data_IF_354055483822
#
_entry.id   IF_354055483822
#
_cell.length_a   1.000
_cell.length_b   1.000
_cell.length_c   1.000
_cell.angle_alpha   90.00
_cell.angle_beta   90.00
_cell.angle_gamma   90.00
#
_symmetry.space_group_name_H-M   'P 1'
#
loop_
_entity.id
_entity.type
_entity.pdbx_description
1 polymer ?
#
# COMPACT_ATOMS: atom_id res chain seq x y z
N UNK A 1 5.56 22.22 -1.57
CA UNK A 1 4.47 21.96 -0.98
C UNK A 1 4.07 21.53 -2.99
N UNK A 2 3.37 20.55 -3.12
CA UNK A 2 3.12 20.36 -4.87
C UNK A 2 2.03 19.10 -4.77
N UNK A 3 1.25 18.93 -5.54
CA UNK A 3 0.00 18.69 -6.14
C UNK A 3 -0.35 18.03 -7.26
N UNK A 4 -1.30 17.32 -7.50
CA UNK A 4 -1.56 16.56 -8.64
C UNK A 4 -3.50 16.22 -9.17
N UNK A 5 -3.91 16.60 -10.07
CA UNK A 5 -5.14 16.20 -10.64
C UNK A 5 -5.12 15.45 -11.81
N UNK A 6 -6.06 14.53 -11.73
CA UNK A 6 -6.00 13.98 -12.94
C UNK A 6 -7.48 13.38 -13.24
N UNK A 7 -7.28 13.56 -14.76
CA UNK A 7 -8.87 12.37 -15.29
C UNK A 7 -8.26 11.64 -16.33
N UNK A 8 -8.66 10.20 -16.20
CA UNK A 8 -8.26 9.17 -17.02
C UNK A 8 -9.64 8.25 -17.67
N UNK A 9 -9.51 7.71 -18.55
CA UNK A 9 -10.78 6.85 -19.01
C UNK A 9 -10.39 5.24 -18.39
N UNK A 10 -9.31 4.72 -17.89
CA UNK A 10 -8.63 3.73 -17.47
C UNK A 10 -9.23 2.72 -16.72
N UNK A 11 -9.85 3.25 -16.26
CA UNK A 11 -11.17 2.69 -14.99
C UNK A 11 -11.78 1.33 -15.86
N UNK A 12 -12.24 0.71 -14.96
CA UNK A 12 -12.94 -0.68 -15.50
C UNK A 12 -14.21 -0.57 -15.48
N UNK A 13 -14.70 -1.17 -16.31
CA UNK A 13 -15.89 -0.86 -17.21
C UNK A 13 -17.07 -1.12 -15.92
N UNK A 14 -16.97 -2.23 -15.35
CA UNK A 14 -17.69 -2.49 -13.78
C UNK A 14 -18.11 -1.67 -12.88
N UNK A 15 -16.72 -0.47 -12.98
CA UNK A 15 -17.01 -0.08 -11.60
C UNK A 15 -16.56 1.63 -12.05
N UNK A 16 -16.79 1.96 -13.08
CA UNK A 16 -16.63 2.96 -13.95
C UNK A 16 -15.15 3.44 -14.55
N UNK A 17 -15.45 3.78 -15.85
CA UNK A 17 -14.33 3.68 -16.81
C UNK A 17 -13.53 5.16 -16.83
N UNK A 18 -14.70 6.39 -16.28
CA UNK A 18 -13.63 7.75 -15.56
C UNK A 18 -13.58 7.39 -14.86
N UNK A 19 -12.10 7.96 -14.14
CA UNK A 19 -11.42 7.76 -13.14
C UNK A 19 -10.51 9.93 -12.92
N UNK A 20 -11.16 10.21 -11.51
CA UNK A 20 -10.80 11.45 -11.15
C UNK A 20 -9.72 10.97 -10.17
N UNK A 21 -8.67 11.40 -10.19
CA UNK A 21 -7.69 11.55 -9.17
C UNK A 21 -7.12 12.82 -8.83
N UNK A 22 -6.64 12.80 -7.14
CA UNK A 22 -6.24 14.09 -6.57
C UNK A 22 -5.30 13.63 -5.83
N UNK A 23 -3.99 14.48 -5.61
CA UNK A 23 -3.25 14.23 -4.77
C UNK A 23 -2.64 15.37 -4.57
N UNK A 24 -2.11 15.69 -2.83
CA UNK A 24 -1.56 16.54 -2.71
C UNK A 24 -0.68 16.64 -1.06
N UNK A 25 0.65 16.81 -1.57
CA UNK A 25 1.90 16.35 -0.45
C UNK A 25 1.92 18.07 -0.24
N UNK A 26 2.39 18.36 1.25
CA UNK A 26 2.85 19.05 2.14
C UNK A 26 3.91 18.80 2.96
N UNK A 27 4.74 19.45 2.32
CA UNK A 27 6.29 19.62 3.66
C UNK A 27 6.22 20.56 4.35
N UNK A 28 7.15 20.10 5.63
CA UNK A 28 6.96 20.57 6.91
C UNK A 28 5.48 21.74 7.37
N UNK A 29 4.33 20.80 7.39
CA UNK A 29 3.27 21.20 8.10
C UNK A 29 3.08 21.81 9.61
N UNK A 30 4.05 21.11 10.23
CA UNK A 30 3.92 21.34 11.78
C UNK A 30 5.35 21.50 12.35
N UNK A 31 6.14 20.65 11.49
CA UNK A 31 7.79 20.86 12.06
C UNK A 31 8.60 20.19 10.85
N UNK A 32 10.34 21.22 10.96
CA UNK A 32 10.82 20.97 9.84
C UNK A 32 11.27 19.72 9.28
N UNK A 33 10.69 19.07 8.27
CA UNK A 33 11.56 17.48 7.11
C UNK A 33 9.95 16.77 7.52
N UNK A 34 8.66 17.42 8.19
CA UNK A 34 7.57 16.35 8.35
C UNK A 34 6.77 16.14 6.94
N UNK A 35 6.56 15.25 6.38
CA UNK A 35 5.59 15.41 5.10
C UNK A 35 4.10 14.60 5.55
N UNK A 36 3.27 16.06 5.07
CA UNK A 36 1.87 15.14 5.17
C UNK A 36 1.16 14.98 3.78
N UNK A 37 0.51 13.80 3.51
CA UNK A 37 0.20 13.63 2.20
C UNK A 37 -1.34 13.20 2.48
N UNK A 38 -2.14 13.52 1.40
CA UNK A 38 -3.35 13.37 0.87
C UNK A 38 -4.20 12.56 -0.18
N UNK A 39 -4.68 12.29 -0.66
CA UNK A 39 -4.84 11.61 -2.00
C UNK A 39 -6.00 10.75 -1.89
N UNK A 40 -6.63 10.63 -3.11
CA UNK A 40 -7.53 9.67 -3.52
C UNK A 40 -7.76 9.75 -4.67
N UNK A 41 -8.65 8.46 -5.01
CA UNK A 41 -9.43 8.25 -6.44
C UNK A 41 -11.15 7.89 -6.47
N UNK A 42 -11.74 8.51 -7.16
CA UNK A 42 -13.04 8.50 -7.43
C UNK A 42 -12.88 8.25 -9.11
N UNK A 43 -14.49 7.01 -9.25
CA UNK A 43 -14.64 6.99 -10.52
C UNK A 43 -16.24 7.46 -10.81
N UNK A 44 -16.33 7.44 -12.23
CA UNK A 44 -17.85 7.78 -12.63
C UNK A 44 -19.06 6.27 -12.25
N UNK A 45 -18.36 5.82 -11.90
CA UNK A 45 -19.46 4.76 -11.55
C UNK A 45 -19.10 4.48 -9.82
N UNK A 46 -19.41 3.18 -9.46
CA UNK A 46 -19.16 3.48 -7.53
C UNK A 46 -17.70 2.52 -6.84
N UNK A 47 -17.07 3.19 -7.21
CA UNK A 47 -15.66 2.96 -6.60
C UNK A 47 -15.18 4.26 -6.63
N UNK A 48 -14.38 4.22 -5.34
CA UNK A 48 -13.69 5.28 -4.32
C UNK A 48 -12.58 4.31 -3.53
N UNK A 49 -11.26 5.71 -3.26
CA UNK A 49 -9.97 4.92 -2.75
C UNK A 49 -9.58 6.79 -1.97
N UNK A 50 -9.44 6.60 -0.90
CA UNK A 50 -8.87 7.68 -0.31
C UNK A 50 -7.69 7.37 0.98
N UNK A 51 -6.58 8.09 0.97
CA UNK A 51 -5.41 7.55 2.02
C UNK A 51 -4.94 9.09 2.38
N UNK A 52 -4.59 9.03 3.54
CA UNK A 52 -3.87 10.21 4.92
C UNK A 52 -2.46 9.33 5.26
N UNK A 53 -1.64 10.29 4.97
CA UNK A 53 -0.21 10.02 5.74
C UNK A 53 0.38 11.30 6.45
N UNK A 54 0.77 10.92 7.59
CA UNK A 54 1.93 11.90 8.10
C UNK A 54 3.57 11.18 8.27
N UNK A 55 4.41 12.01 7.92
CA UNK A 55 5.37 11.09 8.39
C UNK A 55 6.57 12.57 9.12
N UNK A 56 7.28 12.37 10.01
CA UNK A 56 8.21 12.86 10.56
C UNK A 56 9.78 12.43 11.03
N UNK A 57 10.38 13.22 11.05
CA UNK A 57 11.90 12.90 11.53
C UNK A 57 11.60 12.55 12.74
N UNK A 58 12.10 11.85 13.36
CA UNK A 58 12.41 11.65 14.92
C UNK A 58 13.56 11.40 15.79
N UNK A 59 13.72 11.84 16.90
CA UNK A 59 15.04 11.63 17.80
C UNK A 59 16.19 12.06 17.42
N UNK A 60 16.65 11.19 16.05
CA UNK A 60 17.97 11.46 15.96
C UNK A 60 18.65 11.32 14.38
N UNK A 61 19.21 11.98 13.57
CA UNK A 61 19.12 12.15 11.71
C UNK A 61 19.29 10.66 11.63
N UNK A 62 18.31 10.79 10.52
CA UNK A 62 18.22 9.54 9.85
C UNK A 62 17.34 8.65 9.89
N UNK A 63 16.58 8.77 11.13
CA UNK A 63 14.92 8.52 11.41
C UNK A 63 13.59 9.02 11.23
N UNK A 64 12.93 8.46 10.58
CA UNK A 64 11.65 9.03 10.53
C UNK A 64 10.35 7.75 10.90
N UNK A 65 9.66 8.22 11.02
CA UNK A 65 8.05 7.53 11.69
C UNK A 65 7.03 7.97 10.74
N UNK A 66 6.07 7.06 10.74
CA UNK A 66 4.77 7.62 9.92
C UNK A 66 3.66 6.82 10.43
N UNK A 67 2.36 7.16 10.20
CA UNK A 67 0.92 6.56 10.25
C UNK A 67 0.35 7.07 9.09
N UNK A 68 -0.07 5.77 8.25
CA UNK A 68 -1.44 5.86 7.21
C UNK A 68 -2.33 5.12 7.36
N UNK A 69 -3.41 5.94 7.27
CA UNK A 69 -4.57 5.63 6.37
C UNK A 69 -4.95 5.39 5.58
N UNK A 70 -5.74 4.03 4.65
CA UNK A 70 -6.51 4.39 3.69
C UNK A 70 -7.90 3.68 3.79
N UNK A 71 -8.75 3.96 2.94
CA UNK A 71 -9.91 3.42 2.43
C UNK A 71 -10.62 3.36 1.35
N UNK A 72 -10.88 2.19 0.55
CA UNK A 72 -11.77 1.93 -0.10
C UNK A 72 -12.67 0.86 -0.52
N UNK A 73 -13.57 1.41 -1.47
CA UNK A 73 -15.04 1.01 -1.44
C UNK A 73 -15.16 0.73 -3.07
N UNK A 74 -15.34 -0.34 -3.87
CA UNK A 74 -16.56 -0.70 -4.74
C UNK A 74 -17.78 -1.41 -4.54
N UNK A 75 -18.77 -0.69 -5.87
CA UNK A 75 -19.58 -2.34 -5.97
C UNK A 75 -19.52 -1.94 -7.65
N UNK A 76 -20.14 -3.49 -7.79
CA UNK A 76 -19.67 -3.98 -8.97
C UNK A 76 -21.73 -3.43 -10.19
N UNK A 77 -21.72 -3.09 -11.20
CA UNK A 77 -22.31 -2.75 -11.73
C UNK A 77 -22.60 -3.45 -12.94
N UNK A 78 -23.34 -2.61 -14.30
CA UNK A 78 -23.34 -3.92 -15.48
C UNK A 78 -23.84 -5.38 -15.42
N UNK A 79 -23.15 -6.35 -15.69
CA UNK A 79 -23.73 -7.65 -15.32
C UNK A 79 -23.64 -7.94 -14.52
N UNK A 80 -22.99 -7.31 -13.19
CA UNK A 80 -23.00 -7.48 -11.64
C UNK A 80 -24.30 -7.03 -10.88
N UNK A 81 -24.97 -6.17 -11.65
CA UNK A 81 -25.79 -5.34 -10.63
C UNK A 81 -26.89 -5.98 -10.07
N UNK A 82 -27.35 -7.21 -10.84
CA UNK A 82 -28.45 -7.84 -9.79
C UNK A 82 -27.98 -8.50 -8.80
N UNK A 83 -26.81 -8.66 -8.40
CA UNK A 83 -25.84 -9.30 -7.25
C UNK A 83 -25.71 -8.48 -6.65
N UNK A 84 -25.59 -7.02 -6.53
CA UNK A 84 -25.15 -6.25 -5.21
C UNK A 84 -24.18 -6.28 -5.06
N UNK A 85 -23.43 -6.57 -5.61
CA UNK A 85 -21.76 -7.28 -5.43
C UNK A 85 -20.73 -5.52 -4.56
N UNK A 86 -20.60 -5.77 -3.51
CA UNK A 86 -19.65 -4.98 -2.95
C UNK A 86 -18.40 -4.66 -2.20
N UNK A 87 -17.62 -4.12 -2.68
CA UNK A 87 -16.11 -4.79 -1.42
C UNK A 87 -15.83 -3.18 -0.67
N UNK A 88 -15.39 -3.56 0.53
CA UNK A 88 -14.82 -2.28 0.70
C UNK A 88 -13.55 -2.73 1.48
N UNK A 89 -12.35 -1.74 1.81
CA UNK A 89 -11.04 -2.23 2.23
C UNK A 89 -10.80 -0.63 2.95
N UNK A 90 -10.33 -0.69 4.51
CA UNK A 90 -9.40 0.03 5.31
C UNK A 90 -8.15 -0.66 5.79
N UNK A 91 -7.36 0.07 5.75
CA UNK A 91 -5.85 -0.04 6.49
C UNK A 91 -5.44 0.69 7.62
N UNK A 92 -4.65 0.74 8.57
CA UNK A 92 -3.91 1.63 9.25
C UNK A 92 -2.70 1.19 9.39
N UNK A 93 -1.26 1.78 8.81
CA UNK A 93 -0.19 1.21 8.81
C UNK A 93 1.29 2.65 9.99
N UNK A 94 1.86 1.93 10.27
CA UNK A 94 3.01 2.31 11.05
C UNK A 94 4.13 2.19 10.55
N UNK A 95 4.61 3.10 10.16
CA UNK A 95 6.79 2.59 9.39
C UNK A 95 7.08 3.51 10.44
N UNK A 96 8.30 2.82 11.19
CA UNK A 96 9.97 3.42 10.89
C UNK A 96 10.66 3.08 10.25
N UNK A 97 11.79 4.03 9.85
CA UNK A 97 12.91 3.96 9.06
C UNK A 97 14.17 4.53 9.14
N UNK A 98 15.17 4.06 9.19
CA UNK A 98 16.38 4.04 10.05
C UNK A 98 17.19 4.36 8.34
N UNK A 99 18.37 5.44 8.57
CA UNK A 99 19.10 5.33 7.57
C UNK A 99 20.52 4.84 8.34
N UNK A 100 20.77 4.27 7.54
CA UNK A 100 21.99 3.38 8.49
C UNK A 100 23.58 4.12 7.50
N UNK A 101 23.19 4.61 6.11
CA UNK A 101 24.22 5.56 5.42
C UNK A 101 23.51 6.08 4.25
N UNK A 102 23.96 7.11 4.51
CA UNK A 102 24.24 8.52 3.76
C UNK A 102 25.19 9.20 2.95
N UNK A 103 25.74 8.64 2.10
CA UNK A 103 26.60 9.35 1.09
C UNK A 103 26.79 9.45 -0.49
N UNK A 104 27.64 10.46 -0.70
CA UNK A 104 27.28 10.00 -2.51
C UNK A 104 27.10 9.13 -2.83
N UNK A 105 28.01 8.06 -2.62
CA UNK A 105 28.19 6.82 -3.79
C UNK A 105 27.30 6.02 -2.93
N UNK A 106 26.86 5.70 -2.01
CA UNK A 106 26.08 4.58 -1.67
C UNK A 106 24.88 5.42 0.00
N UNK A 107 23.69 4.90 -0.49
CA UNK A 107 22.47 5.32 0.25
C UNK A 107 21.92 3.69 0.97
N UNK A 108 22.16 3.42 2.25
CA UNK A 108 21.45 2.67 2.85
C UNK A 108 20.65 2.86 4.17
N UNK A 109 19.16 2.15 3.95
CA UNK A 109 18.16 2.49 4.80
C UNK A 109 17.43 1.03 5.49
N UNK A 110 17.10 1.22 6.15
CA UNK A 110 16.13 -0.22 6.73
C UNK A 110 14.68 0.57 7.38
N UNK A 111 13.38 -0.71 7.08
CA UNK A 111 12.33 0.28 7.61
C UNK A 111 12.10 -1.03 8.35
N UNK A 112 11.13 -0.81 9.07
CA UNK A 112 9.63 -1.93 9.85
C UNK A 112 8.67 -1.12 9.58
N UNK A 113 7.55 -1.74 9.31
CA UNK A 113 6.29 -1.27 8.89
C UNK A 113 5.28 -2.21 9.54
N UNK A 114 3.93 -1.59 9.88
CA UNK A 114 3.16 -2.46 11.03
C UNK A 114 2.11 -2.24 10.25
N UNK A 115 1.34 -2.57 9.46
CA UNK A 115 -0.08 -2.60 8.92
C UNK A 115 -1.02 -3.92 9.12
N UNK A 116 -1.86 -2.88 9.93
CA UNK A 116 -3.47 -3.19 10.32
C UNK A 116 -4.72 -3.72 9.10
N UNK A 117 -5.43 -4.29 8.45
CA UNK A 117 -6.25 -4.41 7.04
C UNK A 117 -6.94 -5.08 7.63
N UNK A 118 -8.62 -4.11 7.09
CA UNK A 118 -9.79 -4.89 7.22
C UNK A 118 -10.21 -4.99 6.07
N UNK A 119 -10.91 -5.61 5.01
CA UNK A 119 -11.53 -6.11 3.96
C UNK A 119 -12.86 -6.94 4.43
N UNK A 120 -13.98 -6.66 3.27
CA UNK A 120 -14.66 -7.10 3.36
C UNK A 120 -15.70 -7.21 1.91
N UNK A 121 -15.94 -8.30 1.32
CA UNK A 121 -16.59 -8.45 0.81
C UNK A 121 -17.97 -8.57 0.58
N UNK A 122 -19.06 -8.22 0.08
CA UNK A 122 -20.49 -8.56 -0.05
C UNK A 122 -21.62 -8.55 -1.00
N UNK A 123 -22.59 -9.96 -0.89
CA UNK A 123 -23.12 -9.77 -2.15
C UNK A 123 -24.55 -10.08 -1.37
N UNK A 124 -25.18 -8.48 -1.65
CA UNK A 124 -26.67 -8.58 -0.51
C UNK A 124 -27.32 -9.20 -1.08
N UNK A 125 -27.61 -9.24 -2.30
CA UNK A 125 -29.05 -10.45 -2.55
C UNK A 125 -28.72 -11.70 -2.41
N UNK A 126 -27.36 -12.16 -2.34
CA UNK A 126 -27.17 -13.60 -1.71
C UNK A 126 -27.25 -13.74 -0.25
N UNK A 127 -27.15 -12.78 0.66
CA UNK A 127 -26.86 -12.96 2.21
C UNK A 127 -25.36 -13.69 2.29
N UNK A 128 -24.32 -12.85 1.05
CA UNK A 128 -23.04 -13.62 1.61
C UNK A 128 -22.26 -12.27 1.94
N UNK A 129 -21.56 -12.68 3.26
CA UNK A 129 -20.75 -11.27 3.77
C UNK A 129 -18.68 -12.32 4.14
N UNK A 130 -18.27 -11.77 3.56
CA UNK A 130 -16.89 -12.49 3.88
C UNK A 130 -15.87 -11.72 4.42
N UNK A 131 -15.89 -10.57 6.17
CA UNK A 131 -15.26 -10.02 6.36
C UNK A 131 -13.47 -10.74 6.68
N UNK A 132 -12.63 -10.14 6.58
CA UNK A 132 -11.49 -10.96 6.86
C UNK A 132 -10.58 -9.83 7.41
N UNK A 133 -9.26 -10.23 8.07
CA UNK A 133 -8.81 -9.10 8.89
C UNK A 133 -7.19 -9.66 8.68
N UNK A 134 -6.62 -8.33 8.37
CA UNK A 134 -4.60 -9.01 8.63
C UNK A 134 -3.99 -8.09 9.24
N UNK A 135 -3.02 -8.48 9.85
CA UNK A 135 -2.18 -8.13 10.23
C UNK A 135 -0.19 -8.28 10.16
N UNK A 136 0.25 -7.42 9.56
CA UNK A 136 1.50 -7.76 8.59
C UNK A 136 2.60 -6.88 9.23
N UNK A 137 3.28 -7.91 9.44
CA UNK A 137 4.84 -7.04 9.62
C UNK A 137 5.53 -7.28 8.04
N UNK A 138 6.23 -6.34 7.90
CA UNK A 138 7.13 -5.66 7.16
C UNK A 138 8.17 -5.08 7.30
N UNK A 139 9.83 -5.74 7.09
CA UNK A 139 10.93 -5.30 7.54
C UNK A 139 11.73 -5.60 5.96
N UNK A 140 12.41 -4.38 5.39
CA UNK A 140 12.83 -3.86 4.49
C UNK A 140 14.22 -3.30 4.67
N UNK A 141 14.78 -3.93 3.75
CA UNK A 141 16.74 -2.89 3.59
C UNK A 141 16.82 -2.41 1.93
N UNK A 142 16.56 -1.54 2.39
CA UNK A 142 16.73 -0.81 0.49
C UNK A 142 18.44 0.27 0.25
N UNK A 143 18.24 0.73 -0.83
CA UNK A 143 19.16 1.37 -0.98
C UNK A 143 20.07 1.33 -2.50
N UNK A 144 20.85 2.17 -2.61
CA UNK A 144 21.36 2.36 -4.16
C UNK A 144 22.82 2.86 -3.74
N UNK A 145 23.42 2.07 -4.89
CA UNK A 145 25.09 3.01 -4.51
C UNK A 145 25.33 2.86 -6.57
N UNK A 146 26.26 3.75 -6.29
CA UNK A 146 27.08 4.12 -7.60
C UNK A 146 28.07 3.14 -7.54
N UNK A 147 28.56 2.60 -8.44
CA UNK A 147 29.78 2.02 -9.14
C UNK A 147 30.51 2.61 -10.26
N UNK A 148 32.22 2.16 -10.52
CA UNK A 148 32.42 2.49 -11.84
C UNK A 148 32.55 1.01 -12.92
N UNK A 149 31.84 0.25 -12.87
CA UNK A 149 31.69 -0.74 -13.50
C UNK A 149 31.70 -1.15 -15.45
N UNK A 150 32.11 -0.76 -15.88
CA UNK A 150 31.47 -0.67 -17.20
C UNK A 150 30.98 0.70 -17.58
N UNK A 151 32.35 1.87 -17.19
CA UNK A 151 31.90 2.79 -17.56
C UNK A 151 31.09 3.81 -16.28
N UNK A 152 30.86 3.04 -15.45
CA UNK A 152 29.68 3.88 -14.76
C UNK A 152 28.44 2.75 -14.49
N UNK A 153 27.85 2.56 -13.12
CA UNK A 153 26.19 2.80 -13.13
C UNK A 153 26.00 2.74 -11.61
N UNK A 154 24.80 2.94 -11.98
CA UNK A 154 23.67 2.93 -10.66
C UNK A 154 22.99 1.88 -10.51
N UNK A 155 23.30 0.90 -9.08
CA UNK A 155 22.39 0.16 -8.65
C UNK A 155 21.18 0.67 -8.17
N UNK A 156 20.21 0.05 -7.74
CA UNK A 156 19.11 0.08 -6.45
C UNK A 156 18.65 -1.29 -6.60
N UNK A 157 18.28 -1.33 -5.02
CA UNK A 157 18.07 -2.52 -4.36
C UNK A 157 17.48 -2.62 -3.40
N UNK A 158 16.12 -3.84 -3.21
CA UNK A 158 14.84 -3.47 -2.10
C UNK A 158 14.83 -4.69 -1.72
N UNK A 159 15.23 -4.97 -0.82
CA UNK A 159 14.89 -6.19 -0.24
C UNK A 159 13.64 -5.86 0.86
N UNK A 160 12.38 -6.99 0.82
CA UNK A 160 12.14 -7.56 2.35
C UNK A 160 11.24 -8.15 2.37
N UNK A 161 11.36 -8.57 3.07
CA UNK A 161 10.21 -9.82 3.93
C UNK A 161 9.10 -9.36 4.71
N UNK A 162 8.20 -10.07 4.61
CA UNK A 162 6.76 -10.15 4.85
C UNK A 162 6.01 -11.12 5.98
N UNK A 163 6.05 -11.30 7.26
CA UNK A 163 5.30 -11.56 8.11
C UNK A 163 3.52 -11.53 8.53
N UNK A 164 2.39 -11.95 7.64
CA UNK A 164 1.87 -12.04 7.78
C UNK A 164 0.40 -12.35 8.88
N UNK A 165 -0.42 -12.51 9.38
CA UNK A 165 -1.64 -13.05 9.70
C UNK A 165 -3.04 -13.01 8.49
N UNK A 166 -3.75 -13.43 8.46
CA UNK A 166 -4.91 -13.66 7.85
C UNK A 166 -6.17 -14.17 8.77
N UNK A 167 -7.00 -13.56 9.15
CA UNK A 167 -8.11 -14.04 10.26
C UNK A 167 -9.14 -13.88 9.55
N UNK A 168 -10.18 -14.62 9.68
CA UNK A 168 -11.64 -15.09 9.19
C UNK A 168 -12.57 -15.03 10.75
N UNK A 169 -13.48 -14.15 10.45
CA UNK A 169 -14.32 -14.31 12.52
C UNK A 169 -15.27 -15.37 12.01
N UNK A 170 -16.02 -14.73 10.58
CA UNK A 170 -17.18 -16.01 10.32
C UNK A 170 -17.24 -17.41 10.10
N UNK A 171 -17.45 -17.92 11.44
CA UNK A 171 -16.93 -19.71 11.66
C UNK A 171 -17.26 -20.38 10.09
N UNK A 172 -18.60 -19.91 9.27
CA UNK A 172 -18.85 -20.79 8.36
C UNK A 172 -17.57 -20.18 6.95
N UNK A 173 -17.14 -19.61 6.88
CA UNK A 173 -16.26 -18.77 5.96
C UNK A 173 -14.92 -19.07 6.38
N UNK A 174 -14.62 -19.56 7.55
CA UNK A 174 -13.49 -20.16 8.05
C UNK A 174 -13.24 -21.76 7.37
N UNK A 175 -14.52 -21.94 7.56
CA UNK A 175 -14.82 -23.63 6.95
C UNK A 175 -14.65 -23.84 5.43
N UNK A 176 -15.01 -23.04 5.06
CA UNK A 176 -15.56 -22.69 3.32
C UNK A 176 -13.93 -22.49 2.95
N UNK A 177 -13.38 -21.63 3.33
CA UNK A 177 -11.80 -21.20 3.18
C UNK A 177 -10.64 -22.27 3.40
N UNK A 178 -10.83 -23.13 4.03
CA UNK A 178 -9.71 -24.29 4.49
C UNK A 178 -10.24 -25.13 3.19
N UNK A 179 -11.22 -25.20 2.48
CA UNK A 179 -11.46 -26.26 1.78
C UNK A 179 -11.29 -25.67 0.43
N UNK A 180 -11.07 -24.75 0.23
CA UNK A 180 -10.98 -23.46 -0.94
C UNK A 180 -9.71 -22.84 -1.58
N UNK A 181 -9.52 -21.66 -0.48
CA UNK A 181 -8.43 -20.82 -0.69
C UNK A 181 -7.02 -20.95 0.36
N UNK A 182 -7.65 -21.75 1.19
CA UNK A 182 -6.92 -21.49 2.54
C UNK A 182 -5.45 -20.40 2.71
N UNK A 183 -6.61 -18.93 2.75
CA UNK A 183 -5.89 -17.94 3.12
C UNK A 183 -6.04 -17.84 4.57
N UNK A 184 -6.58 -17.80 5.50
CA UNK A 184 -6.28 -17.81 6.80
C UNK A 184 -4.93 -18.43 7.17
N UNK A 185 -4.36 -17.93 8.21
CA UNK A 185 -3.37 -17.94 9.13
C UNK A 185 -2.51 -17.19 8.83
N UNK A 186 -1.11 -17.77 9.14
CA UNK A 186 0.70 -16.77 8.57
C UNK A 186 0.92 -17.29 7.29
N UNK A 187 1.23 -16.63 6.90
CA UNK A 187 2.25 -16.83 6.03
C UNK A 187 3.57 -15.58 6.07
N UNK A 188 4.60 -16.08 4.97
CA UNK A 188 5.85 -15.22 5.23
C UNK A 188 6.28 -14.93 3.51
N UNK A 189 6.64 -13.81 3.17
CA UNK A 189 7.24 -13.51 2.04
C UNK A 189 8.17 -12.82 1.46
N UNK A 190 9.03 -13.30 0.83
CA UNK A 190 10.37 -12.34 0.16
C UNK A 190 9.41 -11.73 -0.94
N UNK A 191 10.06 -10.38 -1.47
CA UNK A 191 10.38 -9.26 -2.36
C UNK A 191 11.60 -8.97 -2.44
N UNK A 192 12.50 -9.02 -3.43
CA UNK A 192 13.78 -8.87 -3.95
C UNK A 192 13.59 -8.03 -5.23
N UNK A 193 13.71 -6.86 -5.60
CA UNK A 193 14.36 -6.08 -6.44
C UNK A 193 15.16 -5.51 -6.98
N UNK A 194 15.92 -5.74 -7.89
CA UNK A 194 17.19 -5.22 -8.37
C UNK A 194 16.76 -4.57 -9.81
N UNK A 195 17.51 -2.82 -9.32
CA UNK A 195 17.60 -2.18 -10.60
C UNK A 195 18.82 -1.42 -11.11
N UNK A 196 19.36 -1.89 -12.52
CA UNK A 196 20.90 -1.40 -12.81
C UNK A 196 20.33 -0.33 -13.55
N UNK A 197 20.98 1.37 -13.59
CA UNK A 197 20.84 2.24 -14.97
C UNK A 197 22.28 2.09 -15.03
N UNK A 198 22.72 1.45 -16.28
CA UNK A 198 24.32 1.13 -17.24
C UNK A 198 24.84 2.80 -18.25
N UNK A 199 25.50 3.80 -17.36
CA UNK A 199 25.56 4.44 -18.87
C UNK A 199 26.71 3.60 -20.05
N UNK A 200 26.36 3.98 -20.73
CA UNK A 200 26.82 3.58 -22.41
C UNK A 200 28.20 4.54 -22.82
#
# INVERSE_FOLDING_TARGET
MWGYLGVDNGGYRYTGRYQYSAFFNYASPFREGDIFSIGGVMSNGKMWSGSVSYSTPFWRQGERFGISCARSFYSLGGAFSSMDFVGSSQSIGFNWQHNFRRSRDLNLYGSVRLDFKSMGSEARQMSFRDPKHARNWVFGINGDNLDRFLTGGRNTFSLSYTRGNVMIDEPMQRLNDAVTGRTAGHFGKWNLDLTRLQHI
#
